data_IF_774865796146
#
_entry.id   IF_774865796146
#
_cell.length_a   1.000
_cell.length_b   1.000
_cell.length_c   1.000
_cell.angle_alpha   90.00
_cell.angle_beta   90.00
_cell.angle_gamma   90.00
#
_symmetry.space_group_name_H-M   'P 1'
#
loop_
_entity.id
_entity.type
_entity.pdbx_description
1 polymer ?
#
# COMPACT_ATOMS: atom_id res chain seq x y z
N UNK A 1 9.96 22.36 0.75
CA UNK A 1 10.57 21.88 -0.55
C UNK A 1 11.54 22.74 -1.08
N UNK A 2 12.74 22.35 -1.10
CA UNK A 2 14.28 23.13 -2.10
C UNK A 2 14.87 21.89 -3.22
N UNK A 3 14.92 22.57 -4.30
CA UNK A 3 15.73 21.94 -5.38
C UNK A 3 17.45 22.03 -5.13
N UNK A 4 18.29 21.10 -4.90
CA UNK A 4 19.55 21.17 -4.50
C UNK A 4 20.75 21.02 -5.66
N UNK A 5 20.12 20.44 -6.99
CA UNK A 5 20.33 20.22 -7.92
C UNK A 5 19.54 19.81 -9.09
N UNK A 6 20.02 19.85 -10.14
CA UNK A 6 18.99 19.19 -11.50
C UNK A 6 19.00 17.58 -10.40
N UNK A 7 17.76 17.17 -10.88
CA UNK A 7 17.41 15.60 -10.27
C UNK A 7 17.48 15.50 -9.01
N UNK A 8 17.99 16.65 -8.09
CA UNK A 8 18.19 16.29 -6.53
C UNK A 8 17.33 17.44 -5.77
N UNK A 9 16.42 16.78 -4.87
CA UNK A 9 15.77 17.69 -3.97
C UNK A 9 15.62 16.96 -2.54
N UNK A 10 15.11 18.34 -1.66
CA UNK A 10 15.19 17.81 0.12
C UNK A 10 13.37 18.30 0.54
N UNK A 11 12.84 17.92 0.72
CA UNK A 11 11.48 18.00 1.11
C UNK A 11 11.32 17.57 2.87
N UNK A 12 10.78 18.55 3.86
CA UNK A 12 11.03 18.61 5.05
C UNK A 12 9.17 18.41 5.53
N UNK A 13 8.17 17.14 5.19
CA UNK A 13 7.00 16.98 5.75
C UNK A 13 7.28 16.64 7.08
N UNK A 14 6.21 16.90 8.00
CA UNK A 14 5.32 16.74 9.41
C UNK A 14 4.78 14.98 9.28
N UNK A 15 5.02 14.18 9.93
CA UNK A 15 4.23 12.91 9.91
C UNK A 15 2.69 13.45 10.75
N UNK A 16 1.62 13.40 9.92
CA UNK A 16 0.42 13.59 10.96
C UNK A 16 0.15 12.50 11.88
N UNK A 17 -0.58 13.11 12.99
CA UNK A 17 -0.99 12.66 14.19
C UNK A 17 -2.83 12.37 14.17
N UNK A 18 -3.20 12.92 13.30
CA UNK A 18 -4.55 13.14 13.33
C UNK A 18 -5.75 12.75 11.87
N UNK A 19 -4.75 11.84 11.03
CA UNK A 19 -5.56 11.45 10.54
C UNK A 19 -5.86 9.98 10.47
N UNK A 20 -6.99 10.20 9.70
CA UNK A 20 -8.74 9.16 10.37
C UNK A 20 -8.33 7.49 9.93
N UNK A 21 -7.26 7.31 8.96
CA UNK A 21 -6.88 6.02 8.48
C UNK A 21 -5.61 5.63 9.16
N UNK A 22 -4.67 6.60 8.71
CA UNK A 22 -2.80 6.71 9.30
C UNK A 22 -2.82 6.23 10.74
N UNK A 23 -3.64 7.34 11.36
CA UNK A 23 -3.59 7.10 12.79
C UNK A 23 -4.08 6.61 13.59
N UNK A 24 -5.11 5.12 13.44
CA UNK A 24 -6.11 4.57 13.57
C UNK A 24 -4.89 2.66 14.07
N UNK A 25 -4.24 3.04 14.91
CA UNK A 25 -3.20 2.19 14.87
C UNK A 25 -3.29 1.70 16.19
N UNK A 26 -3.61 0.36 16.21
CA UNK A 26 -3.79 -0.25 17.97
C UNK A 26 -2.24 -0.49 18.57
N UNK A 27 -1.36 -0.53 17.79
CA UNK A 27 0.04 -0.92 18.47
C UNK A 27 1.05 0.57 19.02
N UNK A 28 0.57 1.50 18.88
CA UNK A 28 0.90 2.68 19.15
C UNK A 28 2.04 3.63 17.94
N UNK A 29 2.47 2.39 16.99
CA UNK A 29 3.43 3.34 16.42
C UNK A 29 2.60 4.26 14.79
N UNK A 30 3.69 4.69 14.55
CA UNK A 30 3.35 5.51 13.04
C UNK A 30 3.21 4.11 11.84
N UNK A 31 1.49 3.83 11.57
CA UNK A 31 1.71 3.17 10.10
C UNK A 31 3.03 3.18 8.89
N UNK A 32 3.34 2.06 8.35
CA UNK A 32 4.44 1.93 7.31
C UNK A 32 3.79 2.38 6.14
N UNK A 33 2.09 2.26 6.02
CA UNK A 33 1.14 2.70 5.44
C UNK A 33 1.56 4.26 4.72
N UNK A 34 1.46 4.89 6.16
CA UNK A 34 1.62 6.41 5.63
C UNK A 34 2.88 6.69 5.38
N UNK A 35 4.15 6.21 5.37
CA UNK A 35 5.32 6.47 4.28
C UNK A 35 5.22 6.28 3.22
N UNK A 36 4.56 5.09 2.19
CA UNK A 36 4.23 4.99 1.38
C UNK A 36 3.33 6.30 1.04
N UNK A 37 2.43 6.73 1.43
CA UNK A 37 1.49 8.05 0.64
C UNK A 37 2.39 9.34 0.88
N UNK A 38 3.41 9.33 1.90
CA UNK A 38 4.24 10.34 2.01
C UNK A 38 5.03 10.24 1.01
N UNK A 39 6.04 9.02 0.81
CA UNK A 39 6.84 8.82 -0.64
C UNK A 39 5.51 9.12 -2.04
N UNK A 40 4.49 8.95 -2.30
CA UNK A 40 3.39 9.11 -3.42
C UNK A 40 3.43 10.25 -2.97
N UNK A 41 3.12 11.28 -2.22
CA UNK A 41 2.78 12.91 -2.02
C UNK A 41 3.99 13.44 -2.67
N UNK A 42 4.92 13.47 -2.13
CA UNK A 42 6.32 13.73 -2.76
C UNK A 42 6.86 14.37 -3.91
N UNK A 43 6.40 12.79 -4.95
CA UNK A 43 6.54 12.53 -6.24
C UNK A 43 5.72 13.23 -6.81
N UNK A 44 4.10 13.36 -6.20
CA UNK A 44 3.48 14.01 -6.89
C UNK A 44 4.01 15.42 -7.35
N UNK A 45 4.09 16.10 -5.99
CA UNK A 45 4.76 17.56 -5.73
C UNK A 45 5.80 18.29 -6.56
N UNK A 46 6.90 16.78 -6.40
CA UNK A 46 8.14 17.28 -7.47
C UNK A 46 7.96 17.39 -8.68
N UNK A 47 7.29 16.56 -9.17
CA UNK A 47 6.51 16.44 -10.74
C UNK A 47 5.57 17.34 -11.07
N UNK A 48 4.24 18.11 -10.57
CA UNK A 48 4.24 19.28 -10.80
C UNK A 48 4.95 20.62 -10.78
N UNK A 49 5.64 20.66 -9.77
CA UNK A 49 7.01 22.01 -9.50
C UNK A 49 7.85 21.96 -10.06
N UNK A 50 8.19 21.36 -10.50
CA UNK A 50 10.11 21.22 -10.99
C UNK A 50 9.92 20.39 -12.47
N UNK A 51 8.67 19.62 -12.73
CA UNK A 51 8.84 19.20 -14.20
C UNK A 51 7.35 19.57 -15.13
N UNK A 52 6.85 20.43 -14.39
CA UNK A 52 5.95 21.32 -15.00
C UNK A 52 4.79 20.64 -15.60
N UNK A 53 4.21 19.57 -15.14
CA UNK A 53 3.44 18.74 -15.06
C UNK A 53 1.82 19.03 -14.62
N UNK A 54 0.78 19.62 -15.52
CA UNK A 54 -0.31 19.75 -15.40
C UNK A 54 -1.12 18.53 -14.29
N UNK A 55 -1.87 19.64 -13.02
CA UNK A 55 -2.76 18.85 -12.00
C UNK A 55 -3.78 17.87 -12.87
N UNK A 56 -4.15 18.14 -13.85
CA UNK A 56 -5.01 17.34 -14.87
C UNK A 56 -4.44 15.81 -15.21
N UNK A 57 -3.22 15.72 -14.94
CA UNK A 57 -2.39 14.76 -15.29
C UNK A 57 -2.66 13.75 -14.22
N UNK A 58 -2.91 12.40 -15.18
CA UNK A 58 -3.04 10.79 -14.29
C UNK A 58 -1.73 10.28 -13.91
N UNK A 59 -1.53 10.29 -12.56
CA UNK A 59 -0.42 9.68 -12.50
C UNK A 59 -0.43 8.15 -12.14
N UNK A 60 0.24 7.08 -12.61
CA UNK A 60 0.23 5.73 -12.39
C UNK A 60 1.48 5.32 -11.64
N UNK A 61 1.38 4.78 -10.79
CA UNK A 61 2.43 4.01 -9.87
C UNK A 61 2.30 2.54 -9.93
N UNK A 62 3.50 1.83 -11.09
CA UNK A 62 3.98 0.56 -10.91
C UNK A 62 4.46 -0.44 -9.99
N UNK A 63 4.87 0.13 -9.12
CA UNK A 63 5.58 -0.34 -7.73
C UNK A 63 5.40 0.40 -6.33
N UNK A 64 5.22 -0.21 -5.56
CA UNK A 64 5.05 0.36 -4.40
C UNK A 64 6.13 -0.67 -3.64
N UNK A 65 7.43 -0.04 -3.10
CA UNK A 65 8.22 -0.57 -2.56
C UNK A 65 9.46 0.30 -1.34
N UNK A 66 9.09 -0.28 -0.42
CA UNK A 66 9.77 0.47 0.75
C UNK A 66 11.01 -0.66 1.95
N UNK A 67 11.94 -0.11 2.57
CA UNK A 67 12.84 -0.79 3.22
C UNK A 67 12.86 -0.30 4.74
N UNK A 68 12.17 -0.34 5.89
CA UNK A 68 12.03 0.71 7.11
C UNK A 68 13.69 -0.50 7.58
N UNK A 69 15.01 0.98 7.20
CA UNK A 69 16.33 0.39 7.93
C UNK A 69 16.18 0.83 9.48
N UNK A 70 15.71 1.35 10.19
CA UNK A 70 15.51 2.02 11.38
C UNK A 70 14.24 2.27 12.06
N UNK A 71 13.61 1.57 12.51
CA UNK A 71 11.83 1.54 13.17
C UNK A 71 12.09 2.49 14.19
N UNK A 72 12.85 2.68 15.42
CA UNK A 72 12.82 3.36 16.34
C UNK A 72 12.01 4.84 16.50
N UNK A 73 12.00 5.53 15.30
CA UNK A 73 10.77 6.15 14.85
C UNK A 73 9.86 6.31 14.43
N UNK A 74 9.51 5.29 14.17
CA UNK A 74 7.62 4.75 14.36
C UNK A 74 7.33 4.77 15.95
N UNK A 75 8.35 4.61 16.65
CA UNK A 75 7.94 4.06 17.88
C UNK A 75 7.84 5.37 18.80
N UNK A 76 7.08 6.55 18.53
CA UNK A 76 7.10 7.89 18.90
C UNK A 76 6.11 8.28 18.64
N UNK A 77 4.91 7.83 19.15
CA UNK A 77 3.33 9.03 18.57
C UNK A 77 3.06 9.37 19.56
N UNK A 78 3.81 10.21 20.88
CA UNK A 78 3.71 11.47 21.41
C UNK A 78 3.69 12.62 20.80
N UNK A 79 4.69 13.22 19.98
CA UNK A 79 5.26 14.25 19.68
C UNK A 79 5.22 14.05 18.02
N UNK A 80 4.89 15.57 16.86
CA UNK A 80 5.04 15.08 15.96
C UNK A 80 5.91 15.02 15.64
N UNK A 81 6.64 13.86 14.77
CA UNK A 81 7.99 13.48 14.07
C UNK A 81 8.64 14.33 12.87
N UNK A 82 9.07 15.47 12.71
CA UNK A 82 9.83 16.00 11.69
C UNK A 82 10.73 15.11 10.69
N UNK A 83 10.43 14.79 9.84
CA UNK A 83 11.48 14.08 8.77
C UNK A 83 11.65 14.74 7.56
N UNK A 84 13.10 14.67 7.27
CA UNK A 84 13.65 15.14 5.56
C UNK A 84 13.47 14.33 5.32
N UNK A 85 13.38 14.22 3.90
CA UNK A 85 13.16 13.53 2.46
C UNK A 85 14.36 13.70 1.96
N UNK A 86 15.09 13.01 1.18
CA UNK A 86 16.05 13.55 0.14
C UNK A 86 15.74 12.42 -1.16
N UNK A 87 15.55 13.23 -1.89
CA UNK A 87 15.06 12.75 -3.28
C UNK A 87 16.06 12.80 -4.47
N UNK A 88 16.47 11.42 -5.37
CA UNK A 88 17.21 11.52 -6.25
C UNK A 88 16.05 11.28 -7.63
N UNK A 89 16.38 12.19 -8.43
CA UNK A 89 15.99 11.18 -10.41
C UNK A 89 16.55 10.32 -10.70
N UNK A 90 16.66 9.06 -10.80
CA UNK A 90 17.78 8.23 -11.30
C UNK A 90 17.89 8.18 -12.60
N UNK A 91 16.28 8.27 -13.09
CA UNK A 91 16.06 7.79 -14.38
C UNK A 91 15.04 8.97 -14.94
N UNK A 92 14.84 9.21 -16.28
CA UNK A 92 13.59 9.90 -16.64
C UNK A 92 13.13 9.28 -17.91
N UNK A 93 12.44 8.82 -17.91
CA UNK A 93 11.27 8.30 -18.84
C UNK A 93 11.13 8.55 -19.87
N UNK A 94 11.21 9.01 -21.08
CA UNK A 94 10.79 9.67 -22.17
C UNK A 94 10.24 9.08 -23.27
N UNK A 95 9.31 9.31 -23.64
CA UNK A 95 8.60 9.08 -25.54
C UNK A 95 8.94 10.09 -26.49
N UNK A 96 9.90 10.16 -27.11
CA UNK A 96 10.61 11.37 -28.09
C UNK A 96 10.81 12.44 -26.94
N UNK A 97 10.60 13.62 -27.43
CA UNK A 97 11.08 14.88 -26.47
C UNK A 97 10.72 15.15 -25.07
N UNK A 98 9.55 14.45 -24.89
CA UNK A 98 8.60 14.52 -23.77
C UNK A 98 8.82 13.75 -22.42
N UNK A 99 8.83 14.40 -21.46
CA UNK A 99 9.56 13.23 -20.30
C UNK A 99 7.98 12.60 -19.86
N UNK A 100 7.61 11.54 -19.47
CA UNK A 100 6.43 10.58 -19.34
C UNK A 100 6.43 9.94 -18.12
N UNK A 101 7.75 9.90 -17.40
CA UNK A 101 7.64 9.33 -16.03
C UNK A 101 8.94 9.47 -15.44
N UNK A 102 9.39 9.19 -13.92
CA UNK A 102 10.45 9.18 -13.70
C UNK A 102 10.76 8.04 -12.43
N UNK A 103 12.22 7.67 -12.40
CA UNK A 103 12.22 6.74 -11.07
C UNK A 103 13.47 7.43 -10.47
N UNK A 104 12.74 7.27 -9.35
CA UNK A 104 12.65 8.17 -7.91
C UNK A 104 13.56 7.46 -7.01
N UNK A 105 14.80 7.25 -6.56
CA UNK A 105 15.09 6.99 -5.10
C UNK A 105 15.04 8.09 -4.07
N UNK A 106 14.29 7.32 -2.92
CA UNK A 106 14.13 8.40 -1.84
C UNK A 106 14.55 7.72 -0.87
N UNK A 107 15.17 8.61 0.43
CA UNK A 107 15.42 8.59 1.53
C UNK A 107 14.97 9.07 2.74
N UNK A 108 14.41 8.77 3.83
CA UNK A 108 13.78 9.37 5.21
C UNK A 108 14.42 9.19 6.03
N UNK A 109 14.91 10.80 6.26
CA UNK A 109 15.73 10.45 7.76
C UNK A 109 14.82 11.72 8.99
N UNK A 110 15.29 10.42 10.28
CA UNK A 110 14.83 11.81 11.50
C UNK A 110 16.09 11.98 12.28
N UNK A 111 16.04 13.19 12.79
CA UNK A 111 17.36 13.41 13.36
C UNK A 111 18.98 13.46 12.61
N UNK A 112 18.85 13.38 11.33
CA UNK A 112 20.38 12.81 10.69
C UNK A 112 20.16 11.42 10.38
N UNK A 113 19.25 10.46 11.08
CA UNK A 113 19.35 8.86 11.13
C UNK A 113 18.47 8.81 9.51
N UNK A 114 19.53 7.73 8.68
CA UNK A 114 18.80 6.95 7.87
C UNK A 114 16.94 5.92 8.56
N UNK A 115 16.34 6.05 7.80
CA UNK A 115 15.50 5.37 8.34
C UNK A 115 14.43 4.46 7.72
N UNK A 116 14.23 5.38 6.70
CA UNK A 116 13.86 4.52 5.42
C UNK A 116 14.35 4.41 3.76
N UNK A 117 14.15 3.34 3.26
CA UNK A 117 14.46 3.48 1.66
C UNK A 117 13.50 3.39 0.97
N UNK A 118 13.43 3.98 -0.43
CA UNK A 118 12.21 3.87 -1.21
C UNK A 118 12.81 3.96 -2.37
N UNK A 119 12.63 2.83 -3.88
CA UNK A 119 12.94 2.98 -5.15
C UNK A 119 10.56 3.11 -5.14
N UNK A 120 10.81 4.64 -6.44
CA UNK A 120 9.81 4.43 -7.14
C UNK A 120 9.74 4.55 -8.02
N UNK A 121 8.54 3.99 -9.26
CA UNK A 121 8.57 3.95 -11.04
C UNK A 121 7.25 4.69 -11.07
N UNK A 122 7.00 6.22 -11.72
CA UNK A 122 6.18 6.80 -11.41
C UNK A 122 5.79 7.16 -12.64
N UNK A 123 4.59 6.66 -14.04
CA UNK A 123 4.34 7.69 -15.26
C UNK A 123 3.33 8.08 -14.98
N UNK A 124 3.05 8.72 -16.25
CA UNK A 124 1.83 10.04 -15.91
C UNK A 124 1.55 10.14 -17.48
N UNK A 125 0.30 10.30 -17.93
CA UNK A 125 -0.63 10.58 -18.65
C UNK A 125 -1.27 11.05 -19.00
N UNK A 126 -2.33 11.96 -20.01
CA UNK A 126 -3.53 12.48 -20.19
C UNK A 126 -4.90 11.79 -19.44
N UNK A 127 -6.03 12.21 -19.05
CA UNK A 127 -6.89 11.37 -19.10
C UNK A 127 -7.09 10.72 -20.21
N UNK A 128 -7.10 11.28 -21.62
CA UNK A 128 -8.24 10.84 -22.80
C UNK A 128 -7.07 9.70 -22.91
N UNK A 129 -6.00 9.53 -22.85
CA UNK A 129 -5.05 8.25 -22.88
C UNK A 129 -5.34 7.27 -21.85
N UNK A 130 -5.63 7.80 -20.84
CA UNK A 130 -5.84 6.98 -19.61
C UNK A 130 -7.39 6.13 -19.90
N UNK A 131 -8.15 6.72 -20.39
CA UNK A 131 -9.58 6.32 -20.92
C UNK A 131 -9.28 5.47 -21.48
N UNK A 132 -8.47 5.70 -22.92
CA UNK A 132 -8.45 5.01 -23.81
C UNK A 132 -7.88 3.45 -23.44
N UNK A 133 -6.63 3.26 -22.52
CA UNK A 133 -6.36 2.11 -22.05
C UNK A 133 -7.37 1.57 -21.50
N UNK A 134 -7.97 1.75 -20.52
CA UNK A 134 -8.85 1.03 -19.88
C UNK A 134 -10.26 0.60 -20.80
N UNK A 135 -10.66 1.76 -21.61
CA UNK A 135 -11.63 1.28 -22.69
C UNK A 135 -11.14 0.14 -23.59
N UNK A 136 -9.97 -0.59 -23.97
CA UNK A 136 -9.47 -1.69 -24.11
C UNK A 136 -10.17 -2.56 -23.56
N UNK A 137 -10.80 -3.23 -24.25
CA UNK A 137 -11.96 -4.31 -23.94
C UNK A 137 -11.03 -5.13 -23.44
N UNK A 138 -10.99 -5.48 -22.21
CA UNK A 138 -10.90 -6.29 -21.49
C UNK A 138 -12.17 -7.56 -21.88
N UNK A 139 -11.70 -8.38 -22.93
CA UNK A 139 -13.12 -9.82 -24.02
C UNK A 139 -13.89 -9.62 -22.75
N UNK A 140 -15.30 -8.83 -23.62
CA UNK A 140 -16.37 -9.09 -22.56
C UNK A 140 -16.89 -10.13 -22.08
N UNK A 141 -16.46 -10.75 -21.40
CA UNK A 141 -16.72 -11.94 -20.34
C UNK A 141 -17.88 -11.45 -19.55
N UNK A 142 -19.00 -11.47 -19.83
CA UNK A 142 -20.43 -11.43 -19.04
C UNK A 142 -20.23 -11.11 -17.80
N UNK A 143 -20.14 -9.52 -17.47
CA UNK A 143 -20.63 -9.07 -16.19
C UNK A 143 -22.13 -9.83 -15.51
N UNK A 144 -21.52 -10.97 -15.60
CA UNK A 144 -22.58 -11.35 -14.39
C UNK A 144 -22.25 -10.66 -13.23
N UNK A 145 -23.52 -9.74 -12.90
CA UNK A 145 -23.69 -8.84 -11.76
C UNK A 145 -24.11 -10.24 -10.45
N UNK A 146 -22.78 -10.96 -9.84
CA UNK A 146 -23.01 -11.88 -9.04
C UNK A 146 -24.03 -11.23 -8.03
N UNK A 147 -25.29 -11.11 -7.75
CA UNK A 147 -26.14 -11.10 -6.69
C UNK A 147 -24.90 -11.61 -5.38
N UNK A 148 -25.15 -10.34 -4.64
CA UNK A 148 -24.45 -11.36 -3.19
C UNK A 148 -25.47 -12.29 -3.33
N UNK A 149 -24.93 -13.59 -3.03
CA UNK A 149 -26.14 -14.48 -2.03
C UNK A 149 -25.08 -14.14 -1.00
N UNK A 150 -26.35 -14.03 0.14
CA UNK A 150 -26.37 -13.80 1.61
C UNK A 150 -25.83 -15.25 2.51
N UNK A 151 -24.30 -15.32 1.81
CA UNK A 151 -23.64 -16.28 2.49
C UNK A 151 -23.06 -15.02 4.14
N UNK A 152 -23.44 -15.83 4.61
CA UNK A 152 -23.15 -15.21 6.02
C UNK A 152 -21.49 -14.98 5.96
N UNK A 153 -21.12 -13.48 6.10
CA UNK A 153 -19.59 -13.30 5.83
C UNK A 153 -19.04 -13.19 6.61
N UNK A 154 -17.86 -13.69 7.29
CA UNK A 154 -17.36 -13.71 9.17
C UNK A 154 -16.99 -11.78 8.97
N UNK A 155 -17.93 -11.27 9.81
CA UNK A 155 -17.34 -9.78 9.84
C UNK A 155 -15.47 -9.97 10.15
N UNK A 156 -14.63 -9.22 9.29
CA UNK A 156 -13.21 -8.98 10.37
C UNK A 156 -13.33 -7.82 11.34
N UNK A 157 -12.74 -8.75 12.27
CA UNK A 157 -12.78 -7.42 13.80
C UNK A 157 -11.47 -6.34 13.23
N UNK A 158 -11.87 -5.34 13.61
CA UNK A 158 -10.84 -4.12 13.12
C UNK A 158 -9.26 -4.51 14.01
N UNK A 159 -9.43 -4.67 15.34
CA UNK A 159 -8.30 -4.98 16.73
C UNK A 159 -7.29 -6.44 15.45
N UNK A 160 -8.00 -7.12 14.86
CA UNK A 160 -7.86 -8.13 13.80
C UNK A 160 -6.64 -7.69 12.73
N UNK A 161 -7.24 -6.89 12.43
CA UNK A 161 -6.12 -6.17 11.50
C UNK A 161 -5.88 -4.46 11.45
N UNK A 162 -5.45 -4.89 13.19
CA UNK A 162 -4.35 -3.42 13.25
C UNK A 162 -5.10 -1.87 13.50
N UNK A 163 -6.22 -2.00 13.09
CA UNK A 163 -6.81 -1.16 13.10
C UNK A 163 -8.24 -0.82 14.64
N UNK A 164 -8.81 0.48 15.09
CA UNK A 164 -9.81 0.52 15.97
C UNK A 164 -11.45 0.97 15.33
N UNK A 165 -11.22 1.47 14.10
CA UNK A 165 -12.63 1.82 13.46
C UNK A 165 -12.64 0.69 12.45
N UNK A 166 -14.32 0.23 12.37
CA UNK A 166 -14.65 -0.54 11.37
C UNK A 166 -14.27 -0.13 9.75
N UNK A 167 -14.65 1.28 9.72
CA UNK A 167 -14.33 1.64 8.49
C UNK A 167 -13.09 1.74 7.91
N UNK A 168 -11.89 1.22 8.85
CA UNK A 168 -10.83 1.15 8.18
C UNK A 168 -9.96 0.05 8.10
N UNK A 169 -10.92 -1.05 8.44
CA UNK A 169 -11.26 -2.79 7.52
C UNK A 169 -11.79 -2.71 6.68
N UNK A 170 -10.68 -2.94 5.37
CA UNK A 170 -10.87 -2.81 3.95
C UNK A 170 -11.37 -4.43 3.61
N UNK A 171 -11.13 -5.15 3.91
CA UNK A 171 -11.53 -6.64 3.90
C UNK A 171 -12.57 -7.16 4.60
N UNK A 172 -13.24 -8.48 3.70
CA UNK A 172 -14.50 -9.50 4.43
C UNK A 172 -13.65 -10.72 4.07
N UNK A 173 -13.82 -11.47 5.50
CA UNK A 173 -13.15 -12.93 5.26
C UNK A 173 -14.55 -13.85 4.50
N UNK A 174 -14.22 -14.52 3.64
CA UNK A 174 -15.24 -15.14 3.18
C UNK A 174 -14.79 -16.47 3.18
N UNK A 175 -13.67 -17.04 3.10
CA UNK A 175 -13.40 -18.46 3.25
C UNK A 175 -12.13 -19.19 3.87
N UNK A 176 -12.41 -19.37 5.20
CA UNK A 176 -10.97 -20.08 5.59
C UNK A 176 -11.06 -21.78 5.73
N UNK A 177 -10.37 -22.29 4.97
CA UNK A 177 -9.99 -23.71 4.80
C UNK A 177 -8.49 -24.73 5.09
N UNK A 178 -8.39 -25.66 4.91
CA UNK A 178 -7.37 -26.11 5.73
C UNK A 178 -6.05 -25.64 4.73
N UNK A 179 -5.83 -25.12 3.37
CA UNK A 179 -5.16 -24.69 2.78
C UNK A 179 -4.85 -23.12 2.72
N UNK A 180 -5.93 -22.71 2.41
CA UNK A 180 -6.13 -21.19 2.28
C UNK A 180 -6.89 -20.46 3.23
N UNK A 181 -7.05 -18.78 2.91
CA UNK A 181 -7.59 -17.89 3.80
C UNK A 181 -8.11 -16.80 2.39
N UNK A 182 -9.14 -16.95 1.93
CA UNK A 182 -9.70 -16.21 0.81
C UNK A 182 -10.40 -14.94 1.34
N UNK A 183 -10.40 -13.64 0.93
CA UNK A 183 -10.53 -12.50 1.95
C UNK A 183 -11.11 -11.54 0.38
N UNK A 184 -12.13 -10.89 0.12
CA UNK A 184 -12.41 -9.97 -0.95
C UNK A 184 -12.52 -8.29 -0.46
N UNK A 185 -12.25 -7.46 -1.37
CA UNK A 185 -12.11 -6.12 -0.53
C UNK A 185 -13.52 -5.56 -0.59
N UNK A 186 -13.48 -4.76 0.43
CA UNK A 186 -14.76 -3.93 0.82
C UNK A 186 -14.06 -2.85 1.16
N UNK A 187 -14.72 -2.03 -0.22
CA UNK A 187 -14.02 -0.09 0.39
C UNK A 187 -15.88 0.19 0.39
N UNK A 188 -16.23 1.28 1.17
CA UNK A 188 -17.07 2.74 1.22
C UNK A 188 -16.20 3.74 0.21
N UNK A 189 -16.25 3.82 -0.81
CA UNK A 189 -15.84 5.30 -1.85
C UNK A 189 -16.47 6.65 -0.83
N UNK A 190 -17.34 6.95 -0.16
CA UNK A 190 -17.77 8.18 0.71
C UNK A 190 -17.23 8.24 1.54
N UNK A 191 -16.10 6.97 2.24
CA UNK A 191 -15.27 7.47 3.42
C UNK A 191 -13.90 8.36 2.94
N UNK A 192 -13.49 9.31 3.24
CA UNK A 192 -12.73 10.40 2.93
C UNK A 192 -11.20 10.31 3.61
N UNK A 193 -11.53 9.24 4.35
CA UNK A 193 -9.82 8.38 4.96
C UNK A 193 -9.42 7.87 4.32
N UNK A 194 -9.98 6.74 2.98
CA UNK A 194 -9.24 6.30 1.99
C UNK A 194 -9.38 6.96 0.79
N UNK A 195 -10.73 7.70 0.17
CA UNK A 195 -10.72 8.48 -1.11
C UNK A 195 -10.77 9.94 -0.26
N UNK A 196 -10.20 10.67 -1.16
CA UNK A 196 -10.18 11.86 -1.14
C UNK A 196 -11.15 13.03 -1.66
N UNK A 197 -11.51 12.04 -3.11
CA UNK A 197 -12.28 12.54 -4.23
C UNK A 197 -12.91 11.00 -4.69
N UNK A 198 -13.90 11.22 -5.50
CA UNK A 198 -14.16 10.40 -6.66
C UNK A 198 -13.63 9.99 -7.37
N UNK A 199 -13.25 8.45 -7.73
CA UNK A 199 -12.40 7.82 -8.59
C UNK A 199 -13.23 6.49 -9.11
N UNK A 200 -12.41 6.36 -10.40
CA UNK A 200 -13.01 5.27 -11.18
C UNK A 200 -12.42 4.24 -10.82
N UNK A 201 -11.55 4.20 -10.19
CA UNK A 201 -10.79 2.49 -9.83
C UNK A 201 -10.50 2.63 -8.40
N UNK A 202 -9.82 1.03 -7.88
CA UNK A 202 -9.25 1.15 -6.14
C UNK A 202 -7.90 2.00 -6.20
N UNK A 203 -7.60 2.55 -5.55
CA UNK A 203 -6.19 3.06 -5.05
C UNK A 203 -5.36 1.92 -4.52
N UNK A 204 -4.13 1.75 -5.85
CA UNK A 204 -2.79 0.92 -5.30
C UNK A 204 -2.57 1.05 -3.60
N UNK A 205 -3.07 2.32 -2.63
CA UNK A 205 -2.90 2.45 -1.61
C UNK A 205 -3.94 1.34 -0.44
N UNK A 206 -5.11 1.26 -1.36
CA UNK A 206 -6.00 0.17 -0.88
C UNK A 206 -5.69 -1.20 -0.94
N UNK A 207 -5.24 -1.31 -1.93
CA UNK A 207 -5.01 -2.93 -2.37
C UNK A 207 -3.78 -3.31 -1.30
N UNK A 208 -2.93 -2.58 -1.38
CA UNK A 208 -1.90 -2.63 -0.07
C UNK A 208 -2.24 -2.88 1.01
N UNK A 209 -3.18 -2.21 1.85
CA UNK A 209 -3.90 -2.25 3.14
C UNK A 209 -4.93 -4.24 2.64
N UNK A 210 -5.64 -4.10 1.70
CA UNK A 210 -6.05 -5.35 1.38
C UNK A 210 -5.30 -6.59 1.58
N UNK A 211 -3.86 -6.21 1.23
CA UNK A 211 -3.26 -7.22 1.50
C UNK A 211 -1.99 -7.26 3.20
N UNK A 212 -1.72 -6.68 3.53
CA UNK A 212 -1.46 -6.01 5.13
C UNK A 212 -2.53 -7.01 5.75
N UNK A 213 -4.68 -6.48 5.48
CA UNK A 213 -5.39 -6.98 6.50
C UNK A 213 -5.34 -8.39 6.19
N UNK A 214 -4.87 -9.01 5.28
CA UNK A 214 -5.24 -10.25 4.92
C UNK A 214 -3.91 -11.23 5.78
N UNK A 215 -2.76 -10.73 5.20
CA UNK A 215 -1.28 -11.43 6.13
C UNK A 215 -1.58 -11.28 7.05
N UNK A 216 -1.95 -10.48 8.09
CA UNK A 216 -2.33 -10.18 9.61
C UNK A 216 -3.33 -11.18 10.20
N UNK A 217 -4.21 -11.47 9.55
CA UNK A 217 -5.38 -12.40 10.14
C UNK A 217 -4.62 -14.01 9.46
N UNK A 218 -3.86 -13.73 8.12
CA UNK A 218 -3.10 -15.15 8.34
C UNK A 218 -2.06 -15.50 9.08
N UNK A 219 -1.26 -14.74 9.49
CA UNK A 219 -0.80 -14.64 10.63
C UNK A 219 -0.91 -14.99 11.96
N UNK A 220 -2.22 -14.32 12.51
CA UNK A 220 -2.97 -14.55 13.51
C UNK A 220 -3.38 -16.01 13.93
N UNK A 221 -3.68 -16.46 12.67
CA UNK A 221 -4.60 -17.89 12.89
C UNK A 221 -3.90 -19.18 12.12
N UNK A 222 -2.65 -18.93 11.84
CA UNK A 222 -1.71 -19.73 11.76
C UNK A 222 -0.69 -20.03 13.42
N UNK A 223 -0.10 -18.86 13.77
CA UNK A 223 0.86 -18.50 14.58
C UNK A 223 -0.02 -17.58 16.03
N UNK A 224 -0.76 -17.40 16.17
CA UNK A 224 -1.82 -16.90 17.40
C UNK A 224 -0.91 -15.32 17.63
N UNK A 225 -0.42 -14.92 16.68
CA UNK A 225 0.45 -13.30 16.74
C UNK A 225 -0.60 -12.54 16.63
N UNK A 226 -1.14 -11.73 17.44
CA UNK A 226 -2.04 -10.38 16.97
C UNK A 226 -1.09 -8.96 16.00
N UNK A 227 -1.83 -8.85 15.57
CA UNK A 227 -1.42 -7.29 14.64
C UNK A 227 -1.44 -5.92 15.60
N UNK A 228 -1.29 -5.90 16.73
CA UNK A 228 -0.55 -4.72 17.50
C UNK A 228 0.80 -5.41 17.91
N UNK A 229 1.42 -6.77 17.16
CA UNK A 229 2.58 -7.41 18.15
C UNK A 229 3.36 -7.62 16.37
N UNK A 230 2.72 -6.79 15.40
CA UNK A 230 3.17 -6.86 14.02
C UNK A 230 3.34 -5.18 14.01
N UNK A 231 4.71 -5.68 13.26
CA UNK A 231 5.17 -3.84 12.30
C UNK A 231 5.46 -4.28 10.96
N UNK A 232 5.15 -3.73 10.38
CA UNK A 232 5.69 -3.72 8.38
C UNK A 232 6.93 -3.10 8.54
N UNK A 233 7.47 -3.14 7.78
CA UNK A 233 9.01 -3.26 7.73
C UNK A 233 9.71 -3.01 6.46
N UNK A 234 8.91 -4.03 5.85
CA UNK A 234 9.05 -4.31 4.16
C UNK A 234 7.95 -4.62 3.20
N UNK A 235 7.52 -3.83 2.39
CA UNK A 235 6.87 -3.70 1.19
C UNK A 235 7.13 -3.72 -0.34
N UNK A 236 7.38 -4.73 -1.14
CA UNK A 236 7.61 -4.89 -2.68
C UNK A 236 6.23 -5.53 -3.28
N UNK A 237 5.27 -4.25 -3.81
CA UNK A 237 4.18 -5.23 -4.57
C UNK A 237 4.51 -4.42 -5.93
N UNK A 238 3.88 -5.07 -6.68
CA UNK A 238 3.98 -4.91 -8.59
C UNK A 238 2.26 -4.42 -8.55
N UNK A 239 2.04 -3.29 -9.58
CA UNK A 239 0.72 -3.10 -9.94
C UNK A 239 0.73 -3.75 -11.41
N UNK A 240 -0.26 -4.51 -11.69
CA UNK A 240 -0.11 -5.14 -13.48
C UNK A 240 -1.26 -4.14 -14.39
N UNK A 241 -2.25 -4.23 -13.34
CA UNK A 241 -3.55 -3.58 -13.99
C UNK A 241 -4.47 -3.16 -13.22
N UNK A 242 -4.91 -1.92 -13.41
CA UNK A 242 -5.98 -1.03 -13.02
C UNK A 242 -7.07 -2.15 -11.73
N UNK A 243 -7.39 -1.46 -10.67
CA UNK A 243 -8.63 -2.60 -9.95
C UNK A 243 -9.70 -1.66 -10.33
N UNK A 244 -10.28 -2.68 -10.70
CA UNK A 244 -12.26 -1.83 -10.99
C UNK A 244 -13.03 -2.25 -9.60
N UNK A 245 -13.55 -1.00 -9.39
CA UNK A 245 -14.48 -0.71 -8.22
C UNK A 245 -15.41 -1.97 -8.47
N UNK A 246 -16.48 -1.99 -9.47
CA UNK A 246 -17.75 -2.50 -9.45
C UNK A 246 -17.30 -4.44 -9.73
N UNK A 247 -16.15 -4.51 -9.46
CA UNK A 247 -15.66 -5.89 -10.14
C UNK A 247 -15.13 -6.72 -8.62
N UNK A 248 -15.48 -7.88 -8.46
CA UNK A 248 -14.93 -8.31 -7.37
C UNK A 248 -13.61 -8.45 -7.23
N UNK A 249 -12.75 -8.37 -6.25
CA UNK A 249 -11.45 -8.48 -5.62
C UNK A 249 -11.21 -9.32 -4.48
N UNK A 250 -10.48 -10.40 -4.87
CA UNK A 250 -10.27 -11.15 -4.16
C UNK A 250 -8.79 -11.68 -3.69
N UNK A 251 -8.23 -11.73 -2.75
CA UNK A 251 -6.84 -12.13 -2.46
C UNK A 251 -7.07 -14.00 -1.82
N UNK A 252 -6.59 -14.86 -2.18
CA UNK A 252 -6.15 -16.38 -1.18
C UNK A 252 -4.98 -16.64 -0.58
N UNK A 253 -4.43 -16.39 0.51
CA UNK A 253 -3.12 -16.15 1.10
C UNK A 253 -3.10 -18.02 1.30
N UNK A 254 -2.35 -18.67 0.88
CA UNK A 254 -1.51 -19.89 0.82
C UNK A 254 -0.88 -20.60 2.24
N UNK A 255 -1.99 -20.80 3.32
CA UNK A 255 -1.07 -21.01 4.66
C UNK A 255 -0.02 -22.13 4.63
N UNK A 256 0.24 -23.20 3.40
CA UNK A 256 1.45 -23.86 3.66
C UNK A 256 2.54 -23.41 3.22
N UNK A 257 2.42 -22.10 2.34
CA UNK A 257 3.48 -21.17 1.92
C UNK A 257 4.09 -20.23 2.75
N UNK A 258 3.27 -19.64 3.47
CA UNK A 258 3.49 -18.83 4.80
C UNK A 258 3.54 -19.90 6.05
N UNK A 259 3.49 -21.14 6.23
CA UNK A 259 3.98 -21.95 7.31
C UNK A 259 5.44 -22.53 7.03
N UNK A 260 5.93 -22.87 5.23
CA UNK A 260 7.22 -22.64 5.12
C UNK A 260 8.02 -21.75 5.32
N UNK A 261 7.77 -19.99 4.86
CA UNK A 261 8.17 -19.16 4.74
C UNK A 261 8.64 -18.95 6.57
N UNK A 262 7.75 -19.58 7.71
CA UNK A 262 8.34 -19.43 8.88
C UNK A 262 9.25 -20.13 9.52
N UNK A 263 9.14 -21.66 9.01
CA UNK A 263 10.19 -22.51 9.29
C UNK A 263 11.71 -22.25 9.01
N UNK A 264 12.01 -21.17 7.79
CA UNK A 264 13.18 -20.57 7.04
C UNK A 264 13.64 -19.82 7.75
N UNK A 265 12.89 -18.65 8.67
CA UNK A 265 13.34 -17.39 9.17
C UNK A 265 13.46 -17.95 10.65
N UNK A 266 14.16 -17.57 11.64
CA UNK A 266 14.44 -18.05 12.87
C UNK A 266 14.39 -16.63 13.20
N UNK A 267 14.08 -15.20 12.80
CA UNK A 267 14.12 -14.13 13.21
C UNK A 267 13.26 -13.42 13.44
N UNK A 268 12.08 -13.96 14.15
CA UNK A 268 11.21 -12.64 14.73
C UNK A 268 10.81 -12.01 13.21
N UNK A 269 11.34 -12.31 12.00
CA UNK A 269 10.87 -11.69 10.73
C UNK A 269 9.49 -12.85 9.90
N UNK A 270 8.63 -12.56 9.30
CA UNK A 270 7.76 -12.93 9.11
C UNK A 270 7.22 -12.60 7.31
N UNK A 271 7.81 -13.17 6.21
CA UNK A 271 7.69 -12.82 4.83
C UNK A 271 6.13 -13.06 4.43
N UNK A 272 5.83 -12.71 3.92
CA UNK A 272 4.23 -13.26 3.01
C UNK A 272 4.27 -12.70 1.95
N UNK A 273 3.69 -14.04 1.00
CA UNK A 273 3.82 -13.46 -0.67
C UNK A 273 2.70 -13.36 -1.13
N UNK A 274 2.07 -12.33 -1.90
CA UNK A 274 0.55 -12.31 -2.27
C UNK A 274 0.24 -11.88 -3.38
N UNK A 275 -0.61 -11.77 -3.54
CA UNK A 275 -1.35 -11.83 -5.39
C UNK A 275 -2.89 -11.66 -5.44
N UNK A 276 -3.55 -10.20 -5.60
CA UNK A 276 -4.74 -9.90 -5.96
C UNK A 276 -5.38 -10.35 -6.78
N UNK A 277 -6.27 -10.60 -7.50
CA UNK A 277 -6.83 -11.61 -8.40
C UNK A 277 -8.24 -10.52 -8.80
N UNK A 278 -8.39 -10.25 -10.30
CA UNK A 278 -9.61 -9.95 -10.03
C UNK A 278 -10.01 -10.60 -11.77
N UNK A 279 -11.11 -10.83 -11.66
CA UNK A 279 -11.78 -11.90 -12.78
C UNK A 279 -10.94 -12.69 -13.09
N UNK A 280 -10.05 -13.44 -12.83
CA UNK A 280 -8.99 -14.75 -12.51
C UNK A 280 -8.09 -14.23 -13.08
N UNK A 281 -7.71 -13.04 -13.04
CA UNK A 281 -6.26 -12.21 -13.44
C UNK A 281 -6.03 -11.21 -12.18
N UNK A 282 -4.37 -11.98 -12.47
CA UNK A 282 -3.68 -10.87 -11.02
C UNK A 282 -3.82 -9.61 -11.64
N UNK A 283 -3.75 -9.13 -10.73
CA UNK A 283 -3.94 -7.71 -11.08
C UNK A 283 -2.71 -6.87 -10.50
N UNK A 284 -2.48 -7.41 -8.95
CA UNK A 284 -1.13 -6.84 -8.18
C UNK A 284 -0.55 -8.07 -7.80
N UNK A 285 0.82 -8.28 -7.21
CA UNK A 285 1.32 -9.20 -6.63
C UNK A 285 2.80 -8.89 -6.01
N UNK A 286 3.03 -9.25 -4.97
CA UNK A 286 4.50 -8.92 -4.25
C UNK A 286 4.48 -9.49 -3.10
N UNK A 287 5.67 -8.90 -1.79
CA UNK A 287 5.60 -9.44 -0.82
C UNK A 287 5.24 -8.16 0.73
N UNK A 288 4.59 -9.27 1.79
CA UNK A 288 5.08 -7.58 2.79
C UNK A 288 5.76 -8.64 3.85
N UNK A 289 6.70 -7.85 4.71
CA UNK A 289 7.51 -8.30 5.67
C UNK A 289 7.01 -8.02 6.78
N UNK A 290 6.94 -8.22 7.54
CA UNK A 290 6.58 -8.56 9.43
C UNK A 290 7.65 -8.21 10.22
N UNK A 291 7.65 -7.43 11.25
CA UNK A 291 8.84 -7.85 12.33
C UNK A 291 7.71 -7.95 13.60
N UNK A 292 8.02 -9.39 14.17
CA UNK A 292 7.31 -9.34 15.45
C UNK A 292 8.03 -8.60 16.21
N UNK A 293 7.15 -7.57 17.08
CA UNK A 293 7.68 -6.80 18.40
C UNK A 293 7.39 -7.44 19.74
N UNK A 294 7.79 -7.23 20.44
CA UNK A 294 7.92 -7.31 21.80
C UNK A 294 7.12 -6.36 22.73
N UNK A 295 6.03 -6.31 23.14
CA UNK A 295 5.37 -4.90 23.88
C UNK A 295 6.61 -4.77 24.87
N UNK A 296 6.53 -3.31 24.87
CA UNK A 296 7.69 -2.39 25.92
C UNK A 296 6.63 -2.30 27.10
N UNK A 297 6.63 -3.17 28.14
CA UNK A 297 6.02 -3.24 29.73
C UNK A 297 6.18 -1.79 29.42
#
# INVERSE_FOLDING_TARGET
MKQLSDGRYVIAPQLLRSHIYFYDVINGYYDATLLLEIFRQVSICITHRFYTIPHSTKFIFNKAEFNILNDTFLNNIRIPIEVTIKVNVVDKKRKTVSIIGLNLDKSIYVNNCLCVIKLMDITWMSDLVCKKLRNKPLISQNLQENKIENQILCSVKPPEVGHTFHRNVVIKELKDNFNEIITSLYIEQSYPGLFDHELDHVLGMVLIEMLKQTALIGIKKLLNIYAHRLELIECDVIFFAFCEIKTKTEYSLNKNELKKELLLNKDKIIKVHLSILQSNKVITSGSLMFKHVSLIN
#
